data_IF_769794546542
#
_entry.id   IF_769794546542
#
_cell.length_a   1.000
_cell.length_b   1.000
_cell.length_c   1.000
_cell.angle_alpha   90.00
_cell.angle_beta   90.00
_cell.angle_gamma   90.00
#
_symmetry.space_group_name_H-M   'P 1'
#
loop_
_entity.id
_entity.type
_entity.pdbx_description
1 polymer ?
#
# COMPACT_ATOMS: atom_id res chain seq x y z
N UNK A 1 -6.26 0.54 -12.23
CA UNK A 1 -5.51 0.33 -11.02
C UNK A 1 -4.57 1.03 -10.47
N UNK A 2 -3.65 1.17 -9.36
CA UNK A 2 -3.17 1.77 -8.76
C UNK A 2 -1.66 1.33 -9.22
N UNK A 3 -1.54 0.07 -9.22
CA UNK A 3 0.01 -0.32 -9.79
C UNK A 3 0.35 -0.94 -8.81
N UNK A 4 -0.35 -1.55 -7.94
CA UNK A 4 0.19 -2.37 -6.63
C UNK A 4 -0.27 -3.72 -6.80
N UNK A 5 1.06 -4.97 -6.67
CA UNK A 5 0.50 -6.02 -6.41
C UNK A 5 0.78 -6.16 -4.89
N UNK A 6 -0.16 -6.87 -4.38
CA UNK A 6 -0.13 -6.79 -2.72
C UNK A 6 -0.85 -8.24 -2.04
N UNK A 7 -0.38 -9.19 -0.97
CA UNK A 7 -0.34 -10.19 -0.29
C UNK A 7 -0.14 -9.53 0.98
N UNK A 8 -0.96 -10.54 2.03
CA UNK A 8 -1.08 -10.67 3.40
C UNK A 8 0.65 -10.66 3.95
N UNK A 9 1.00 -9.46 4.56
CA UNK A 9 2.33 -9.63 5.28
C UNK A 9 2.70 -11.14 5.85
N UNK A 10 3.58 -11.87 5.70
CA UNK A 10 3.96 -12.91 6.50
C UNK A 10 5.53 -12.61 6.52
N UNK A 11 6.05 -13.94 7.11
CA UNK A 11 7.30 -14.32 7.78
C UNK A 11 8.19 -14.47 6.34
N UNK A 12 7.69 -15.23 5.78
CA UNK A 12 8.49 -15.36 3.88
C UNK A 12 8.75 -14.19 3.42
N UNK A 13 7.97 -13.32 2.96
CA UNK A 13 8.04 -11.79 2.60
C UNK A 13 8.55 -10.74 3.48
N UNK A 14 8.07 -10.81 5.02
CA UNK A 14 9.34 -9.97 5.92
C UNK A 14 10.67 -10.25 5.38
N UNK A 15 11.56 -12.05 5.52
CA UNK A 15 12.39 -12.63 5.51
C UNK A 15 13.15 -11.73 3.71
N UNK A 16 12.27 -12.12 2.76
CA UNK A 16 13.00 -11.69 1.95
C UNK A 16 13.02 -9.86 1.55
N UNK A 17 12.21 -9.14 1.84
CA UNK A 17 12.38 -7.72 1.57
C UNK A 17 12.76 -7.22 2.98
N UNK A 18 13.63 -8.18 3.81
CA UNK A 18 14.69 -7.70 5.26
C UNK A 18 13.77 -6.59 5.86
N UNK A 19 12.26 -6.67 6.03
CA UNK A 19 11.58 -5.44 6.70
C UNK A 19 11.04 -6.42 7.78
N UNK A 20 10.59 -5.58 8.76
CA UNK A 20 9.90 -6.27 10.35
C UNK A 20 8.48 -6.79 9.83
N UNK A 21 7.97 -7.39 10.36
CA UNK A 21 7.02 -7.99 10.32
C UNK A 21 5.59 -7.73 11.37
N UNK A 22 5.10 -6.94 10.51
CA UNK A 22 3.62 -6.70 11.11
C UNK A 22 2.14 -7.14 10.23
N UNK A 23 0.89 -7.12 10.69
CA UNK A 23 -0.18 -6.79 10.11
C UNK A 23 -0.47 -6.12 9.46
N UNK A 24 -0.76 -6.48 8.19
CA UNK A 24 -0.82 -5.83 6.92
C UNK A 24 -0.79 -6.20 5.46
N UNK A 25 -0.77 -5.51 4.75
CA UNK A 25 -0.59 -5.93 3.14
C UNK A 25 0.82 -5.28 2.85
N UNK A 26 1.43 -6.47 2.16
CA UNK A 26 3.11 -6.28 2.21
C UNK A 26 2.95 -5.71 0.29
N UNK A 27 3.73 -4.63 0.10
CA UNK A 27 3.94 -4.61 -1.36
C UNK A 27 4.92 -5.26 -1.66
N UNK A 28 4.83 -6.14 -3.38
CA UNK A 28 5.29 -7.20 -3.75
C UNK A 28 5.94 -6.52 -4.70
N UNK A 29 5.25 -6.08 -5.75
CA UNK A 29 5.65 -5.21 -7.31
C UNK A 29 5.01 -4.02 -7.12
N UNK A 30 5.65 -3.17 -7.76
CA UNK A 30 4.71 -1.83 -8.57
C UNK A 30 5.04 -1.47 -9.57
N UNK A 31 4.35 -1.71 -10.34
CA UNK A 31 4.26 -1.11 -11.91
C UNK A 31 5.06 0.15 -12.28
N UNK A 32 5.98 0.04 -12.88
CA UNK A 32 6.42 1.20 -13.14
C UNK A 32 5.80 2.39 -13.74
N UNK A 33 5.33 3.77 -13.29
CA UNK A 33 4.79 4.65 -13.98
C UNK A 33 3.58 4.56 -13.60
N UNK A 34 2.97 4.05 -12.72
CA UNK A 34 1.87 3.90 -12.02
C UNK A 34 1.72 4.96 -10.92
N UNK A 35 0.59 5.25 -10.90
CA UNK A 35 0.16 6.12 -9.62
C UNK A 35 1.37 6.25 -8.03
N UNK A 36 1.02 4.92 -7.45
CA UNK A 36 2.26 4.69 -6.41
C UNK A 36 3.32 4.52 -6.94
N UNK A 37 4.43 4.66 -8.10
CA UNK A 37 5.49 4.02 -8.04
C UNK A 37 6.38 5.52 -7.30
N UNK A 38 6.09 6.62 -7.06
CA UNK A 38 7.09 7.35 -6.87
C UNK A 38 7.01 7.66 -5.38
N UNK A 39 5.62 7.04 -4.53
CA UNK A 39 5.54 7.21 -3.51
C UNK A 39 5.47 6.10 -2.37
N UNK A 40 5.44 4.84 -3.08
CA UNK A 40 6.01 3.38 -2.33
C UNK A 40 7.06 2.61 -2.72
N UNK A 41 7.72 1.88 -2.02
CA UNK A 41 8.78 0.68 -2.62
C UNK A 41 8.13 -0.99 -2.04
N UNK A 42 8.45 -1.46 -3.52
CA UNK A 42 8.17 -3.36 -2.79
C UNK A 42 9.23 -3.39 -1.08
N UNK A 43 8.38 -4.20 -0.32
CA UNK A 43 8.68 -4.70 0.74
C UNK A 43 8.05 -3.56 2.06
N UNK A 44 7.59 -2.47 1.71
CA UNK A 44 6.99 -1.51 2.29
C UNK A 44 5.40 -2.64 2.66
N UNK A 45 5.18 -2.08 4.09
CA UNK A 45 3.72 -2.92 4.58
C UNK A 45 2.78 -1.47 4.77
N UNK A 46 1.52 -2.04 4.15
CA UNK A 46 0.27 -1.00 4.50
C UNK A 46 -0.05 -1.45 5.45
N UNK A 47 -0.52 -0.69 6.56
CA UNK A 47 -1.72 -1.17 7.47
C UNK A 47 -3.35 -0.77 7.75
N UNK A 48 -2.96 0.48 6.76
CA UNK A 48 -4.51 1.27 6.88
C UNK A 48 -4.85 1.63 5.86
N UNK A 49 -5.85 2.26 4.99
CA UNK A 49 -6.17 2.66 3.85
C UNK A 49 -7.56 3.31 4.20
N UNK A 50 -7.33 5.04 4.08
CA UNK A 50 -8.64 5.70 4.69
C UNK A 50 -9.24 5.31 5.77
N UNK A 51 -8.10 5.24 6.59
CA UNK A 51 -8.58 5.06 8.22
C UNK A 51 -8.93 3.84 8.59
N UNK A 52 -8.82 2.84 7.49
CA UNK A 52 -9.76 1.54 7.54
C UNK A 52 -8.63 0.32 7.80
N UNK A 53 -8.50 -0.27 8.79
CA UNK A 53 -7.13 -1.22 8.95
C UNK A 53 -7.54 -2.22 7.49
N UNK A 54 -6.39 -2.68 7.06
CA UNK A 54 -6.64 -3.63 6.03
C UNK A 54 -6.08 -5.14 6.25
N UNK A 55 -6.03 -6.00 6.34
CA UNK A 55 -5.34 -7.34 6.65
C UNK A 55 -5.22 -8.40 5.35
N UNK A 56 -5.81 -8.17 4.57
CA UNK A 56 -5.78 -8.89 3.08
C UNK A 56 -6.37 -7.70 1.67
N UNK A 57 -5.97 -8.46 1.09
CA UNK A 57 -5.96 -7.90 -0.43
C UNK A 57 -7.74 -7.73 -0.59
N UNK A 58 -8.10 -8.31 -0.35
CA UNK A 58 -9.80 -7.91 -0.34
C UNK A 58 -10.26 -6.66 0.10
N UNK A 59 -9.55 -6.08 1.64
CA UNK A 59 -9.58 -4.98 2.06
C UNK A 59 -9.09 -3.83 1.36
N UNK A 60 -8.60 -3.79 0.81
CA UNK A 60 -7.96 -2.79 -0.19
C UNK A 60 -8.56 -2.91 -1.27
N UNK A 61 -9.10 -3.89 -2.47
CA UNK A 61 -10.05 -3.57 -3.50
C UNK A 61 -11.30 -3.33 -3.38
N UNK A 62 -11.78 -3.52 -2.33
CA UNK A 62 -13.32 -3.00 -1.63
C UNK A 62 -13.03 -1.29 -1.28
N UNK A 63 -12.00 -1.24 -0.36
CA UNK A 63 -11.92 0.74 -0.46
C UNK A 63 -11.38 1.34 -1.77
N UNK A 64 -10.32 0.99 -2.39
CA UNK A 64 -9.85 0.82 -3.57
C UNK A 64 -11.53 1.50 -4.58
N UNK A 65 -12.35 0.41 -4.64
CA UNK A 65 -13.79 0.81 -5.58
C UNK A 65 -14.40 1.48 -5.11
N UNK A 66 -14.62 1.93 -3.77
CA UNK A 66 -15.41 3.12 -3.27
C UNK A 66 -15.10 4.89 -3.12
N UNK A 67 -13.34 4.55 -3.94
CA UNK A 67 -13.11 5.87 -3.45
C UNK A 67 -12.73 6.46 -4.58
N UNK A 68 -13.12 7.89 -4.63
CA UNK A 68 -13.33 8.76 -6.01
C UNK A 68 -11.65 9.21 -5.94
N UNK A 69 -10.61 8.55 -6.17
CA UNK A 69 -8.95 8.44 -6.48
C UNK A 69 -9.19 10.23 -6.84
N UNK A 70 -9.86 10.97 -8.09
CA UNK A 70 -9.48 12.05 -8.77
C UNK A 70 -10.12 13.36 -7.38
N UNK A 71 -11.31 13.27 -6.60
CA UNK A 71 -11.26 14.11 -5.46
C UNK A 71 -10.93 14.09 -4.46
N UNK A 72 -10.85 12.84 -3.70
CA UNK A 72 -10.49 12.18 -2.28
C UNK A 72 -8.78 11.77 -2.58
N UNK A 73 -8.58 11.13 -3.52
CA UNK A 73 -7.57 10.17 -3.33
C UNK A 73 -7.83 8.54 -1.82
N UNK A 74 -6.40 8.17 -2.13
CA UNK A 74 -6.07 6.84 -1.37
C UNK A 74 -5.36 7.40 0.00
N UNK A 75 -5.54 7.02 1.00
CA UNK A 75 -4.35 7.58 2.55
C UNK A 75 -4.43 6.61 2.25
N UNK A 76 -2.68 6.07 2.52
CA UNK A 76 -2.30 4.88 2.72
C UNK A 76 -1.52 5.55 3.96
N UNK A 77 -1.17 4.47 5.14
CA UNK A 77 -0.56 4.53 6.37
C UNK A 77 0.29 2.97 6.37
N UNK A 78 1.63 3.55 6.03
CA UNK A 78 2.49 2.17 5.63
C UNK A 78 3.90 2.12 6.06
N UNK A 79 4.60 1.34 6.18
CA UNK A 79 5.35 1.12 7.29
C UNK A 79 6.51 0.39 6.61
N UNK A 80 7.93 1.16 6.39
CA UNK A 80 9.19 0.98 5.81
C UNK A 80 9.99 -0.04 6.35
N UNK A 81 11.63 -0.37 5.70
CA UNK A 81 12.00 -1.87 5.76
C UNK A 81 12.84 -1.16 7.53
N UNK A 82 12.51 -0.13 8.09
CA UNK A 82 13.38 0.27 9.28
C UNK A 82 12.10 0.46 10.54
N UNK A 83 10.95 0.00 9.55
CA UNK A 83 9.56 -0.18 10.56
C UNK A 83 9.35 1.82 11.26
N UNK A 84 9.48 2.41 10.41
CA UNK A 84 9.12 3.82 10.16
C UNK A 84 7.70 3.99 9.58
N UNK A 85 7.12 4.85 10.01
CA UNK A 85 5.77 4.74 9.53
C UNK A 85 5.33 5.68 8.86
N UNK A 86 4.94 5.85 7.71
CA UNK A 86 4.21 7.46 7.23
C UNK A 86 3.13 7.10 6.39
N UNK A 87 2.59 8.42 6.29
CA UNK A 87 1.15 8.40 5.90
C UNK A 87 1.23 8.95 4.17
N UNK A 88 0.55 8.59 2.93
CA UNK A 88 0.75 8.74 1.83
C UNK A 88 -0.45 8.47 1.04
N UNK A 89 -0.63 9.76 0.28
CA UNK A 89 -1.60 10.07 -0.66
C UNK A 89 -1.64 10.12 -1.60
N UNK A 90 -1.98 9.00 -2.67
CA UNK A 90 -2.34 8.48 -3.84
C UNK A 90 -3.67 9.27 -4.60
N UNK A 91 -3.33 10.07 -5.08
CA UNK A 91 -4.89 10.90 -5.71
C UNK A 91 -4.51 11.26 -7.21
N UNK A 92 -5.29 10.59 -8.05
CA UNK A 92 -5.24 10.72 -9.50
C UNK A 92 -5.38 12.25 -10.15
N UNK A 93 -4.32 13.01 -10.67
CA UNK A 93 -4.37 14.48 -11.20
C UNK A 93 -5.15 14.82 -12.51
N UNK A 94 -5.71 15.77 -12.24
CA UNK A 94 -6.82 16.30 -13.45
C UNK A 94 -5.59 16.86 -14.48
N UNK A 95 -4.78 16.75 -15.73
CA UNK A 95 -4.41 17.21 -16.52
C UNK A 95 -5.31 18.24 -17.32
#
# INVERSE_FOLDING_TARGET
>A
PVGLKLRKADETGAKQFGVPLQEGLMIWEIEKGSLADNWLTPGEIITDVNFQAVRSPFDFARIYRDTDLKRKGLVIVVHDARGNKRLVILKERNL
#
